data_IF_406108210045
#
_entry.id   IF_406108210045
#
_cell.length_a   1.000
_cell.length_b   1.000
_cell.length_c   1.000
_cell.angle_alpha   90.00
_cell.angle_beta   90.00
_cell.angle_gamma   90.00
#
_symmetry.space_group_name_H-M   'P 1'
#
loop_
_entity.id
_entity.type
_entity.pdbx_description
1 polymer ?
#
# COMPACT_ATOMS: atom_id res chain seq x y z
N UNK A 1 -16.27 5.85 -2.40
CA UNK A 1 -15.97 6.05 -1.05
C UNK A 1 -17.58 7.02 -0.56
N UNK A 2 -17.39 6.93 1.11
CA UNK A 2 -18.72 8.11 1.83
C UNK A 2 -18.25 9.85 1.13
N UNK A 3 -19.06 10.11 0.84
CA UNK A 3 -19.04 11.92 0.83
C UNK A 3 -18.88 12.93 1.94
N UNK A 4 -18.14 11.96 2.78
CA UNK A 4 -17.87 12.89 4.52
C UNK A 4 -16.48 13.39 4.58
N UNK A 5 -16.55 15.17 4.76
CA UNK A 5 -15.47 15.49 4.43
C UNK A 5 -14.37 15.14 5.72
N UNK A 6 -14.33 14.43 6.52
CA UNK A 6 -13.72 14.00 7.85
C UNK A 6 -13.34 12.63 7.72
N UNK A 7 -13.89 11.69 6.53
CA UNK A 7 -13.34 10.50 5.81
C UNK A 7 -12.53 10.89 4.63
N UNK A 8 -12.65 11.77 3.70
CA UNK A 8 -11.81 12.46 2.68
C UNK A 8 -10.53 13.11 2.94
N UNK A 9 -10.23 13.45 3.93
CA UNK A 9 -9.47 14.24 4.88
C UNK A 9 -8.66 13.25 5.56
N UNK A 10 -9.04 12.01 6.24
CA UNK A 10 -8.26 10.72 6.66
C UNK A 10 -7.77 9.94 5.68
N UNK A 11 -8.81 9.81 4.30
CA UNK A 11 -7.92 8.87 2.86
C UNK A 11 -7.19 10.21 2.92
N UNK A 12 -7.36 11.25 2.30
CA UNK A 12 -5.97 11.70 2.00
C UNK A 12 -4.49 11.97 2.90
N UNK A 13 -4.55 12.15 4.07
CA UNK A 13 -3.79 11.92 4.84
C UNK A 13 -2.74 10.20 4.64
N UNK A 14 -3.72 9.72 4.54
CA UNK A 14 -3.45 7.89 4.29
C UNK A 14 -2.54 7.60 3.19
N UNK A 15 -3.16 7.76 1.69
CA UNK A 15 -3.02 7.51 0.89
C UNK A 15 -3.07 8.90 -0.51
N UNK A 16 -3.73 9.79 -0.13
CA UNK A 16 -4.17 10.88 -1.04
C UNK A 16 -3.04 11.89 -1.01
N UNK A 17 -1.93 12.18 -0.18
CA UNK A 17 -1.09 12.89 -0.34
C UNK A 17 -0.04 11.93 -0.77
N UNK A 18 0.14 11.03 -0.87
CA UNK A 18 1.12 10.19 -2.05
C UNK A 18 0.95 10.12 -3.63
N UNK A 19 -0.78 10.27 -3.89
CA UNK A 19 -1.12 10.47 -5.16
C UNK A 19 -1.00 11.95 -5.57
N UNK A 20 -1.15 13.00 -4.43
CA UNK A 20 -0.80 14.34 -4.94
C UNK A 20 0.63 14.39 -5.13
N UNK A 21 1.76 13.81 -4.52
CA UNK A 21 3.23 14.00 -5.07
C UNK A 21 3.94 12.72 -4.98
N UNK A 22 3.35 11.95 -5.98
CA UNK A 22 3.81 10.45 -6.17
C UNK A 22 5.51 10.36 -6.35
N UNK A 23 6.12 11.13 -6.64
CA UNK A 23 7.52 11.20 -6.58
C UNK A 23 8.46 11.95 -5.46
N UNK A 24 7.66 12.48 -3.99
CA UNK A 24 8.18 12.98 -2.99
C UNK A 24 8.76 11.92 -2.46
N UNK A 25 9.51 11.35 -1.91
CA UNK A 25 10.14 10.08 -1.02
C UNK A 25 9.99 10.29 0.33
N UNK A 26 9.32 11.48 0.74
CA UNK A 26 8.95 11.64 2.19
C UNK A 26 7.62 11.56 2.70
N UNK A 27 6.81 11.57 0.97
CA UNK A 27 5.41 11.31 0.92
C UNK A 27 5.27 10.13 0.31
N UNK A 28 5.97 9.07 0.12
CA UNK A 28 5.77 7.53 -0.65
C UNK A 28 5.67 6.87 0.62
N UNK A 29 5.97 6.65 2.01
CA UNK A 29 5.70 5.33 2.68
C UNK A 29 5.22 6.40 3.63
N UNK A 30 4.34 5.57 4.64
CA UNK A 30 3.09 6.60 5.73
C UNK A 30 4.18 6.28 6.63
N UNK A 31 4.08 7.88 7.69
CA UNK A 31 5.23 7.99 8.80
C UNK A 31 5.44 6.29 10.03
N UNK A 32 6.58 6.59 10.31
CA UNK A 32 6.72 4.78 10.56
C UNK A 32 5.98 5.62 12.31
N UNK A 33 6.02 6.08 13.29
CA UNK A 33 5.67 6.30 14.55
C UNK A 33 3.83 6.41 14.61
N UNK A 34 3.18 7.25 13.64
CA UNK A 34 1.72 6.89 13.56
C UNK A 34 1.18 5.60 12.46
N UNK A 35 2.29 4.81 11.89
CA UNK A 35 2.02 3.58 11.00
C UNK A 35 2.36 2.55 11.98
N UNK A 36 3.19 2.82 13.03
CA UNK A 36 3.10 1.79 14.63
C UNK A 36 1.86 1.98 15.10
N UNK A 37 1.57 2.92 15.48
CA UNK A 37 0.35 3.42 15.97
C UNK A 37 -0.88 2.23 15.57
N UNK A 38 -1.35 2.85 13.99
CA UNK A 38 -2.60 2.23 13.67
C UNK A 38 -2.11 0.89 13.49
N UNK A 39 -0.77 0.33 13.20
CA UNK A 39 -0.79 -1.61 13.35
C UNK A 39 -1.27 -1.64 14.56
N UNK A 40 -0.93 -1.29 15.46
CA UNK A 40 -1.09 -1.60 16.94
C UNK A 40 -2.33 -1.48 17.04
N UNK A 41 -2.90 -0.75 17.14
CA UNK A 41 -4.73 -0.93 17.56
C UNK A 41 -5.61 -1.54 16.69
N UNK A 42 -5.08 -1.06 15.28
CA UNK A 42 -6.33 -1.63 14.37
C UNK A 42 -5.92 -3.46 14.09
N UNK A 43 -4.56 -3.54 14.07
CA UNK A 43 -3.77 -5.32 13.92
C UNK A 43 -3.84 -6.15 15.16
N UNK A 44 -2.88 -5.53 15.83
CA UNK A 44 -2.16 -6.82 17.35
C UNK A 44 -3.15 -6.78 17.87
N UNK A 45 -3.81 -5.48 18.63
CA UNK A 45 -5.01 -5.93 19.40
C UNK A 45 -6.28 -6.62 19.00
N UNK A 46 -7.09 -6.26 18.21
CA UNK A 46 -7.89 -7.33 17.59
C UNK A 46 -7.50 -8.61 17.64
N UNK A 47 -6.06 -8.85 16.99
CA UNK A 47 -5.82 -10.23 16.30
C UNK A 47 -5.51 -11.35 17.74
N UNK A 48 -5.47 -10.22 19.23
CA UNK A 48 -4.94 -10.85 20.32
C UNK A 48 -5.81 -11.26 21.12
N UNK A 49 -7.15 -11.18 20.82
CA UNK A 49 -8.20 -12.01 21.01
C UNK A 49 -8.43 -13.06 20.55
N UNK A 50 -7.77 -13.61 19.05
CA UNK A 50 -8.11 -14.70 18.53
C UNK A 50 -7.04 -15.42 18.40
N UNK A 51 -5.73 -14.96 18.38
CA UNK A 51 -4.05 -15.56 17.97
C UNK A 51 -3.82 -15.84 19.78
N UNK A 52 -3.64 -16.81 19.99
CA UNK A 52 -2.81 -17.25 21.46
C UNK A 52 -1.60 -16.62 21.25
N UNK A 53 -1.19 -15.60 22.84
CA UNK A 53 0.30 -15.93 22.54
C UNK A 53 1.22 -17.12 23.10
N UNK A 54 2.50 -16.85 21.81
CA UNK A 54 3.22 -16.61 21.44
C UNK A 54 2.96 -16.16 19.96
N UNK A 55 2.19 -17.18 20.06
CA UNK A 55 2.20 -17.25 17.73
C UNK A 55 1.50 -15.33 16.92
N UNK A 56 0.91 -14.18 17.90
CA UNK A 56 1.12 -13.09 17.83
C UNK A 56 1.96 -12.37 17.88
N UNK A 57 3.24 -12.78 17.86
CA UNK A 57 4.35 -11.82 17.28
C UNK A 57 5.13 -12.48 16.52
N UNK A 58 5.09 -13.89 16.25
CA UNK A 58 5.35 -14.38 14.90
C UNK A 58 4.17 -13.86 13.82
N UNK A 59 2.98 -13.65 14.10
CA UNK A 59 1.99 -13.08 13.04
C UNK A 59 2.30 -11.52 12.80
N UNK A 60 2.70 -11.03 14.06
CA UNK A 60 3.24 -9.27 13.80
C UNK A 60 4.53 -9.01 13.05
N UNK A 61 5.45 -10.11 13.51
CA UNK A 61 6.62 -10.07 12.81
C UNK A 61 6.72 -10.25 11.31
N UNK A 62 5.70 -11.58 10.53
CA UNK A 62 5.76 -11.68 9.28
C UNK A 62 4.65 -10.58 8.75
N UNK A 63 3.57 -9.95 9.39
CA UNK A 63 2.71 -8.65 8.98
C UNK A 63 4.49 -7.72 8.48
N UNK A 64 4.92 -7.12 9.28
CA UNK A 64 5.79 -6.03 9.23
C UNK A 64 7.23 -6.28 8.12
N UNK A 65 7.11 -7.36 7.89
CA UNK A 65 8.35 -7.65 7.12
C UNK A 65 7.45 -7.98 5.41
N UNK A 66 6.10 -7.78 5.57
CA UNK A 66 5.27 -7.98 4.27
C UNK A 66 5.14 -6.45 3.69
N UNK A 67 5.11 -6.00 5.10
CA UNK A 67 4.29 -4.12 4.81
C UNK A 67 5.98 -3.76 3.99
N UNK A 68 7.28 -3.91 4.91
CA UNK A 68 8.58 -3.70 4.54
C UNK A 68 8.78 -3.86 3.07
N UNK A 69 8.35 -5.06 2.54
CA UNK A 69 8.58 -5.77 1.25
C UNK A 69 7.88 -4.93 0.10
N UNK A 70 6.80 -4.48 0.60
CA UNK A 70 5.61 -3.71 0.09
C UNK A 70 6.26 -2.14 -0.10
N UNK A 71 6.66 -2.16 0.72
CA UNK A 71 7.24 -0.36 0.97
C UNK A 71 8.91 -0.06 -0.30
N UNK A 72 9.55 -1.47 0.00
CA UNK A 72 10.52 -1.29 -0.65
C UNK A 72 10.31 -1.38 -2.67
N UNK A 73 9.29 -2.53 -2.76
CA UNK A 73 8.63 -2.62 -3.86
C UNK A 73 7.96 -1.27 -4.56
N UNK A 74 7.53 -0.41 -4.28
CA UNK A 74 6.46 0.89 -3.94
C UNK A 74 7.45 1.99 -4.58
N UNK A 75 8.52 2.13 -3.38
CA UNK A 75 9.70 3.01 -3.90
C UNK A 75 10.15 2.40 -4.76
N UNK A 76 10.50 1.57 -5.08
CA UNK A 76 10.97 1.18 -6.26
C UNK A 76 10.83 1.49 -7.67
N UNK A 77 9.59 0.91 -7.71
CA UNK A 77 8.25 1.09 -8.70
C UNK A 77 8.27 2.84 -9.44
N UNK A 78 8.51 4.15 -8.27
CA UNK A 78 8.31 5.31 -8.42
C UNK A 78 9.96 5.28 -9.11
N UNK A 79 10.75 5.63 -7.92
CA UNK A 79 12.34 5.87 -8.14
C UNK A 79 13.22 4.80 -9.39
N UNK A 80 12.98 3.97 -9.39
CA UNK A 80 13.52 3.09 -10.12
C UNK A 80 13.52 2.96 -11.83
N UNK A 81 14.67 2.56 -12.41
CA UNK A 81 14.71 2.33 -13.93
C UNK A 81 14.34 0.99 -13.78
N UNK A 82 13.65 -0.17 -13.75
CA UNK A 82 13.46 -1.57 -13.92
C UNK A 82 14.45 -2.03 -15.13
N UNK A 83 14.90 -2.94 -15.03
CA UNK A 83 15.43 -3.51 -16.51
C UNK A 83 14.50 -4.88 -16.87
N UNK A 84 14.10 -5.59 -16.05
CA UNK A 84 13.93 -6.73 -15.72
C UNK A 84 12.37 -6.86 -16.63
N UNK A 85 11.39 -7.75 -17.18
CA UNK A 85 10.07 -7.19 -17.99
C UNK A 85 8.92 -7.20 -17.12
N UNK A 86 8.68 -8.01 -15.94
CA UNK A 86 7.54 -8.11 -14.88
C UNK A 86 7.70 -6.93 -13.69
N UNK A 87 9.14 -6.14 -13.65
CA UNK A 87 8.70 -4.71 -13.28
C UNK A 87 8.78 -3.46 -14.14
N UNK A 88 9.06 -3.96 -15.19
CA UNK A 88 8.79 -2.86 -16.32
C UNK A 88 7.45 -2.73 -16.43
N UNK A 89 6.39 -3.33 -16.55
CA UNK A 89 5.15 -4.20 -16.49
C UNK A 89 4.65 -3.58 -15.31
N UNK A 90 4.96 -3.75 -14.04
CA UNK A 90 4.24 -3.48 -12.97
C UNK A 90 4.54 -1.99 -12.77
N UNK A 91 5.64 -1.22 -13.09
CA UNK A 91 5.91 -0.09 -13.11
C UNK A 91 4.90 0.82 -13.75
N UNK A 92 4.86 0.66 -14.91
CA UNK A 92 3.95 0.91 -15.89
C UNK A 92 1.85 0.92 -15.36
N UNK A 93 2.03 -0.32 -15.29
CA UNK A 93 0.53 -0.39 -14.02
C UNK A 93 0.25 0.39 -13.02
N UNK A 94 1.16 0.59 -12.22
CA UNK A 94 1.01 1.53 -10.89
C UNK A 94 1.28 2.95 -11.65
N UNK A 95 1.78 3.36 -12.07
CA UNK A 95 2.18 4.74 -12.86
C UNK A 95 0.78 4.70 -13.96
N UNK A 96 0.26 4.68 -14.34
CA UNK A 96 -1.42 4.25 -15.13
C UNK A 96 -2.60 4.27 -13.62
N UNK A 97 -2.33 3.75 -12.58
CA UNK A 97 -3.15 3.96 -11.41
C UNK A 97 -2.43 5.18 -11.32
N UNK A 98 -1.26 6.42 -10.77
CA UNK A 98 -1.34 7.66 -10.33
C UNK A 98 -1.75 8.46 -11.67
N UNK A 99 -2.02 8.62 -12.89
CA UNK A 99 -1.52 9.71 -13.51
C UNK A 99 -2.92 9.34 -14.43
N UNK A 100 -3.85 8.17 -14.56
CA UNK A 100 -4.85 8.17 -15.34
C UNK A 100 -6.04 7.58 -14.86
N UNK A 101 -6.26 6.79 -13.63
CA UNK A 101 -7.17 5.51 -13.19
C UNK A 101 -6.94 5.58 -11.89
N UNK A 102 -6.87 6.63 -11.37
CA UNK A 102 -6.71 6.24 -9.64
C UNK A 102 -7.91 5.69 -8.73
N UNK A 103 -8.98 5.21 -9.53
CA UNK A 103 -9.92 4.42 -9.27
C UNK A 103 -10.16 2.71 -9.26
N UNK A 104 -8.83 2.46 -10.19
CA UNK A 104 -8.52 1.16 -10.85
C UNK A 104 -6.88 0.83 -10.69
N UNK A 105 -6.53 -0.14 -10.68
CA UNK A 105 -5.25 -1.11 -10.56
C UNK A 105 -4.60 -0.67 -9.10
N UNK A 106 -4.81 -1.24 -8.45
CA UNK A 106 -4.51 -0.80 -6.83
C UNK A 106 -3.15 -1.90 -6.72
N UNK A 107 -2.82 -2.66 -7.76
CA UNK A 107 -1.83 -3.63 -7.13
C UNK A 107 -0.38 -2.94 -7.43
N UNK A 108 0.59 -3.01 -6.33
CA UNK A 108 1.56 -2.45 -6.37
C UNK A 108 3.02 -3.13 -6.52
N UNK A 109 2.75 -4.59 -5.59
CA UNK A 109 3.79 -5.38 -5.43
C UNK A 109 3.35 -6.81 -6.68
N UNK A 110 1.93 -7.15 -6.95
CA UNK A 110 2.02 -8.01 -8.22
C UNK A 110 -0.02 -7.58 -8.39
N UNK A 111 -0.25 -8.06 -9.36
CA UNK A 111 -1.69 -7.55 -10.10
C UNK A 111 -3.20 -8.67 -9.22
N UNK A 112 -2.66 -9.32 -8.33
CA UNK A 112 -3.17 -10.37 -8.37
C UNK A 112 -4.99 -10.27 -7.68
N UNK A 113 -4.90 -9.19 -7.09
CA UNK A 113 -5.89 -8.67 -6.34
C UNK A 113 -6.86 -8.33 -7.16
N UNK A 114 -6.39 -7.32 -8.03
CA UNK A 114 -7.02 -6.57 -9.02
C UNK A 114 -7.57 -7.15 -10.14
N UNK A 115 -6.64 -8.48 -10.64
CA UNK A 115 -7.59 -9.76 -11.16
C UNK A 115 -8.90 -10.01 -10.66
N UNK A 116 -8.71 -10.42 -9.27
CA UNK A 116 -9.89 -11.27 -8.29
C UNK A 116 -10.94 -9.99 -8.33
N UNK A 117 -11.03 -9.13 -7.99
CA UNK A 117 -12.01 -7.94 -7.56
C UNK A 117 -12.37 -7.15 -9.16
N UNK A 118 -11.88 -7.79 -9.76
CA UNK A 118 -12.23 -6.90 -11.35
C UNK A 118 -11.65 -5.07 -11.32
N UNK A 119 -10.61 -5.18 -10.54
CA UNK A 119 -9.89 -3.47 -10.78
C UNK A 119 -8.84 -3.48 -11.91
N UNK A 120 -8.53 -4.52 -12.64
CA UNK A 120 -7.67 -4.45 -13.55
C UNK A 120 -7.72 -3.35 -14.36
N UNK A 121 -5.94 -2.41 -14.59
CA UNK A 121 -6.05 -2.33 -15.96
C UNK A 121 -5.55 -2.63 -16.65
N UNK A 122 -6.73 -2.21 -17.69
CA UNK A 122 -6.08 -3.05 -19.17
C UNK A 122 -5.82 -1.97 -20.00
N UNK A 123 -4.37 -2.24 -20.99
CA UNK A 123 -3.61 -1.30 -21.94
C UNK A 123 -3.05 -2.16 -22.35
#
# INVERSE_FOLDING_TARGET
>A
MPNHPKVLAFHFMLHGIHHAFPMDRLKLVFPPIPGFAVHFFLVIVPMSYVIPKPNIYTVAAGELFGYLLYDMIHYFLHHATPKDSYFKDLKRYHMLHHYKQGTIGFGVSNKLWDYAFGSEIKY
#
